data_IF_029421225268
#
_entry.id   IF_029421225268
#
_cell.length_a   1.000
_cell.length_b   1.000
_cell.length_c   1.000
_cell.angle_alpha   90.00
_cell.angle_beta   90.00
_cell.angle_gamma   90.00
#
_symmetry.space_group_name_H-M   'P 1'
#
loop_
_entity.id
_entity.type
_entity.pdbx_description
1 polymer ?
#
# COMPACT_ATOMS: atom_id res chain seq x y z
N UNK A 1 -6.44 -17.21 20.65
CA UNK A 1 -6.95 -16.18 19.42
C UNK A 1 -8.61 -15.99 19.73
N UNK A 2 -8.46 -14.53 20.63
CA UNK A 2 -9.68 -13.80 20.65
C UNK A 2 -9.85 -13.55 19.37
N UNK A 3 -11.08 -13.30 18.99
CA UNK A 3 -11.83 -12.66 17.53
C UNK A 3 -11.72 -11.54 17.39
N UNK A 4 -10.70 -10.85 17.89
CA UNK A 4 -10.38 -9.21 18.08
C UNK A 4 -9.68 -9.18 17.16
N UNK A 5 -8.17 -10.00 16.68
CA UNK A 5 -6.92 -10.16 16.06
C UNK A 5 -6.66 -9.33 14.55
N UNK A 6 -7.72 -9.17 13.84
CA UNK A 6 -7.54 -8.85 12.32
C UNK A 6 -7.67 -7.38 12.43
N UNK A 7 -6.88 -6.37 11.35
CA UNK A 7 -6.55 -5.20 11.36
C UNK A 7 -8.24 -4.75 10.80
N UNK A 8 -8.04 -3.71 11.35
CA UNK A 8 -9.65 -2.78 11.25
C UNK A 8 -9.19 -1.94 10.04
N UNK A 9 -10.04 -0.93 9.80
CA UNK A 9 -9.75 -0.12 8.93
C UNK A 9 -8.68 0.85 9.02
N UNK A 10 -9.03 1.56 10.86
CA UNK A 10 -7.83 2.34 11.35
C UNK A 10 -6.68 2.27 11.17
N UNK A 11 -6.49 1.06 11.21
CA UNK A 11 -4.56 0.42 11.09
C UNK A 11 -4.55 0.51 9.41
N UNK A 12 -5.53 0.72 8.81
CA UNK A 12 -5.28 1.22 7.14
C UNK A 12 -4.73 2.93 7.46
N UNK A 13 -5.79 3.35 8.56
CA UNK A 13 -5.48 5.01 8.15
C UNK A 13 -4.01 5.31 9.07
N UNK A 14 -3.90 4.76 10.05
CA UNK A 14 -2.71 4.87 10.48
C UNK A 14 -1.42 4.21 9.71
N UNK A 15 -1.35 3.08 9.19
CA UNK A 15 -0.23 2.77 8.32
C UNK A 15 -0.53 4.23 7.17
N UNK A 16 -0.96 4.83 6.81
CA UNK A 16 -1.14 5.70 5.58
C UNK A 16 -0.13 7.16 5.79
N UNK A 17 -0.79 7.27 7.21
CA UNK A 17 0.04 8.31 8.04
C UNK A 17 1.63 8.18 8.22
N UNK A 18 2.16 6.92 8.32
CA UNK A 18 3.56 6.23 8.98
C UNK A 18 4.22 6.53 7.29
N UNK A 19 3.71 6.19 5.89
CA UNK A 19 4.05 5.94 4.95
C UNK A 19 3.95 7.30 4.06
N UNK A 20 3.67 8.29 4.54
CA UNK A 20 3.44 9.85 4.08
C UNK A 20 5.19 10.12 4.04
N UNK A 21 5.09 10.78 2.78
CA UNK A 21 7.01 10.71 2.08
C UNK A 21 7.70 10.09 1.87
N UNK A 22 7.19 8.60 2.59
CA UNK A 22 8.62 7.40 1.89
C UNK A 22 7.49 6.74 1.01
N UNK A 23 6.33 6.15 0.71
CA UNK A 23 5.51 5.88 -0.24
C UNK A 23 5.32 6.45 -1.57
N UNK A 24 5.41 6.42 -2.69
CA UNK A 24 4.79 7.14 -4.18
C UNK A 24 3.66 7.50 -3.95
N UNK A 25 2.36 8.65 -3.92
CA UNK A 25 1.35 8.66 -4.28
C UNK A 25 1.21 7.83 -5.91
N UNK A 26 1.61 6.69 -6.51
CA UNK A 26 1.33 6.09 -7.53
C UNK A 26 0.04 6.81 -8.24
N UNK A 27 0.19 6.96 -9.88
CA UNK A 27 -0.94 7.62 -9.96
C UNK A 27 -1.69 6.09 -10.32
N UNK A 28 -3.12 7.40 -10.87
CA UNK A 28 -4.30 6.29 -11.67
C UNK A 28 -4.25 6.72 -13.20
N UNK A 29 -4.24 5.61 -13.61
CA UNK A 29 -4.17 5.40 -15.41
C UNK A 29 -5.14 5.19 -15.82
N UNK A 30 -6.23 5.24 -16.79
CA UNK A 30 -7.43 5.24 -17.70
C UNK A 30 -6.63 4.31 -19.12
N UNK A 31 -7.26 3.49 -19.63
CA UNK A 31 -7.69 2.96 -21.07
C UNK A 31 -8.56 2.93 -21.70
N UNK A 32 -8.27 3.90 -22.52
CA UNK A 32 -9.64 3.98 -23.69
C UNK A 32 -9.62 2.42 -24.49
N UNK A 33 -8.44 1.76 -24.85
CA UNK A 33 -8.96 0.29 -25.38
C UNK A 33 -9.44 -0.90 -24.28
N UNK A 34 -9.39 -0.48 -22.90
CA UNK A 34 -10.13 -1.13 -22.06
C UNK A 34 -11.30 -0.81 -21.58
N UNK A 35 -11.76 0.68 -21.86
CA UNK A 35 -13.20 0.99 -21.97
C UNK A 35 -13.93 0.55 -22.73
N UNK A 36 -13.27 0.39 -24.31
CA UNK A 36 -14.34 0.43 -25.45
C UNK A 36 -14.24 -0.57 -25.46
N UNK A 37 -14.02 -2.07 -25.00
CA UNK A 37 -13.68 -3.65 -25.33
C UNK A 37 -14.37 -3.93 -24.08
N UNK A 38 -15.12 -3.55 -22.83
CA UNK A 38 -15.61 -3.66 -21.99
C UNK A 38 -17.05 -2.66 -21.88
N UNK A 39 -16.83 -1.63 -22.32
CA UNK A 39 -18.25 -0.53 -22.22
C UNK A 39 -18.42 0.16 -20.73
N UNK A 40 -17.08 0.13 -20.08
CA UNK A 40 -17.22 0.69 -18.64
C UNK A 40 -15.85 1.52 -18.62
N UNK A 41 -15.45 2.32 -17.60
CA UNK A 41 -14.49 3.06 -17.43
C UNK A 41 -13.42 2.34 -16.42
N UNK A 42 -12.25 2.32 -16.82
CA UNK A 42 -11.40 1.45 -16.44
C UNK A 42 -10.35 2.55 -15.58
N UNK A 43 -10.42 2.29 -14.15
CA UNK A 43 -9.47 3.15 -13.47
C UNK A 43 -8.10 2.03 -13.15
N UNK A 44 -6.80 2.57 -13.29
CA UNK A 44 -5.34 1.49 -13.11
C UNK A 44 -4.88 1.99 -11.86
N UNK A 45 -4.93 1.74 -10.30
CA UNK A 45 -3.86 1.99 -9.77
C UNK A 45 -2.57 1.66 -9.76
N UNK A 46 -1.33 2.17 -10.35
CA UNK A 46 -0.24 1.94 -10.70
C UNK A 46 0.67 1.63 -9.81
N UNK A 47 0.54 0.54 -8.62
CA UNK A 47 1.84 0.07 -7.87
C UNK A 47 2.78 -0.50 -8.42
N UNK A 48 3.00 -0.83 -9.45
CA UNK A 48 4.46 -0.94 -10.22
C UNK A 48 5.04 -0.25 -10.65
N UNK A 49 4.41 1.38 -10.18
CA UNK A 49 5.60 2.55 -9.99
C UNK A 49 5.72 2.89 -9.04
N UNK A 50 5.21 2.23 -7.97
CA UNK A 50 5.91 2.11 -6.53
C UNK A 50 7.14 2.04 -6.63
N UNK A 51 7.79 2.30 -5.35
CA UNK A 51 9.04 2.35 -5.23
C UNK A 51 9.28 0.82 -5.04
N UNK A 52 10.38 0.14 -5.72
CA UNK A 52 10.80 -1.39 -5.86
C UNK A 52 10.62 -1.97 -7.14
N UNK A 53 9.22 -1.36 -7.70
CA UNK A 53 8.56 -2.03 -8.51
C UNK A 53 7.09 -2.93 -8.16
N UNK A 54 6.61 -2.43 -7.08
CA UNK A 54 5.42 -3.23 -6.17
C UNK A 54 4.80 -2.55 -5.01
N UNK A 55 3.56 -2.87 -5.13
CA UNK A 55 2.85 -2.37 -3.60
C UNK A 55 3.43 -3.29 -2.46
N UNK A 56 4.32 -4.30 -2.42
CA UNK A 56 4.75 -4.81 -1.33
C UNK A 56 5.84 -3.51 -0.35
N UNK A 57 5.74 -2.51 -0.78
CA UNK A 57 6.78 -1.76 -0.14
C UNK A 57 6.13 -1.13 1.01
N UNK A 58 4.58 -0.81 0.53
CA UNK A 58 3.19 -0.37 1.66
C UNK A 58 3.29 -1.03 2.97
N UNK A 59 3.53 -2.25 2.55
CA UNK A 59 3.07 -3.06 3.89
C UNK A 59 4.90 -3.51 4.55
N UNK A 60 5.71 -3.97 3.79
CA UNK A 60 7.76 -3.83 4.98
C UNK A 60 7.57 -2.65 5.48
N UNK A 61 7.07 -1.51 4.58
CA UNK A 61 7.93 -0.10 5.83
C UNK A 61 6.96 0.17 6.78
N UNK A 62 5.71 -0.46 6.67
CA UNK A 62 4.73 -0.26 7.91
C UNK A 62 4.61 -1.10 9.41
N UNK A 63 5.23 -2.12 8.56
CA UNK A 63 5.47 -3.13 9.87
C UNK A 63 7.06 -2.73 10.55
N UNK A 64 7.79 -2.77 9.34
CA UNK A 64 9.44 -2.26 10.23
C UNK A 64 9.81 -1.12 11.04
N UNK A 65 8.40 0.08 10.28
CA UNK A 65 8.19 0.96 11.36
C UNK A 65 8.00 1.16 12.98
N UNK A 66 7.08 0.16 12.42
CA UNK A 66 6.49 -0.33 14.34
C UNK A 66 7.39 -1.00 15.51
N UNK A 67 8.89 -1.36 14.51
CA UNK A 67 10.05 -2.07 15.49
C UNK A 67 10.58 -1.23 16.64
N UNK A 68 10.27 -2.30 17.91
CA UNK A 68 10.98 -1.07 19.00
C UNK A 68 12.57 -1.28 18.51
N UNK A 69 13.30 -1.01 19.45
CA UNK A 69 14.29 -0.48 19.42
C UNK A 69 15.02 -1.93 19.19
N UNK A 70 14.82 -2.92 20.34
CA UNK A 70 15.51 -4.61 19.74
C UNK A 70 15.10 -5.15 18.54
N UNK A 71 13.93 -5.36 18.36
CA UNK A 71 13.39 -5.36 16.94
C UNK A 71 14.53 -4.78 15.88
N UNK A 72 14.43 -4.08 15.83
CA UNK A 72 15.32 -2.99 14.83
C UNK A 72 16.63 -3.54 14.87
N UNK A 73 17.23 -4.14 16.29
CA UNK A 73 18.51 -4.39 15.92
C UNK A 73 18.25 -5.44 15.70
N UNK A 74 17.76 -6.53 15.58
CA UNK A 74 18.00 -8.07 15.10
C UNK A 74 18.09 -8.63 14.00
N UNK A 75 17.52 -7.78 12.86
CA UNK A 75 17.27 -7.57 11.40
C UNK A 75 16.03 -7.96 11.20
#
# INVERSE_FOLDING_TARGET
MTPSDLPTFDEVRAAAARLQGHAHRTPVLTSRTADAATGAQFFFKCENLQRMGAFKFRGAFNALAQFDAAQRRAG
#
